data_IF_299492061890
#
_entry.id   IF_299492061890
#
_cell.length_a   1.000
_cell.length_b   1.000
_cell.length_c   1.000
_cell.angle_alpha   90.00
_cell.angle_beta   90.00
_cell.angle_gamma   90.00
#
_symmetry.space_group_name_H-M   'P 1'
#
loop_
_entity.id
_entity.type
_entity.pdbx_description
1 polymer ?
#
# COMPACT_ATOMS: atom_id res chain seq x y z
N UNK A 1 6.94 -31.65 -8.54
CA UNK A 1 8.58 -30.52 -8.28
C UNK A 1 8.31 -30.21 -6.91
N UNK A 2 7.18 -29.00 -6.49
CA UNK A 2 7.30 -29.05 -4.82
C UNK A 2 7.00 -29.40 -3.99
N UNK A 3 6.95 -31.19 -4.14
CA UNK A 3 6.43 -32.21 -2.96
C UNK A 3 7.92 -32.16 -2.60
N UNK A 4 9.22 -32.05 -2.62
CA UNK A 4 10.73 -31.47 -1.74
C UNK A 4 10.56 -30.64 -0.76
N UNK A 5 9.92 -29.13 -1.40
CA UNK A 5 9.70 -28.25 -0.48
C UNK A 5 8.41 -28.26 0.57
N UNK A 6 7.41 -29.01 0.03
CA UNK A 6 6.05 -29.09 0.84
C UNK A 6 6.86 -30.04 2.37
N UNK A 7 7.84 -30.84 2.17
CA UNK A 7 7.84 -31.82 3.26
C UNK A 7 8.52 -30.75 4.33
N UNK A 8 9.36 -29.68 3.98
CA UNK A 8 10.10 -29.36 4.68
C UNK A 8 9.66 -28.50 5.69
N UNK A 9 10.28 -29.24 7.17
CA UNK A 9 9.60 -28.32 8.26
C UNK A 9 9.85 -26.75 8.91
N UNK A 10 11.05 -26.41 7.66
CA UNK A 10 11.34 -25.01 7.77
C UNK A 10 10.78 -24.28 6.82
N UNK A 11 9.84 -24.51 5.81
CA UNK A 11 9.10 -23.76 5.47
C UNK A 11 7.63 -24.06 5.84
N UNK A 12 6.79 -22.66 6.27
CA UNK A 12 5.54 -22.60 6.69
C UNK A 12 3.97 -22.34 5.34
N UNK A 13 5.02 -21.87 4.32
CA UNK A 13 4.22 -21.90 3.62
C UNK A 13 4.90 -21.81 2.05
N UNK A 14 4.14 -23.06 0.93
CA UNK A 14 4.83 -22.97 -0.27
C UNK A 14 4.07 -22.98 -0.98
N UNK A 15 4.40 -22.40 -2.67
CA UNK A 15 3.30 -21.98 -3.77
C UNK A 15 2.68 -20.91 -3.14
N UNK A 16 2.07 -20.34 -1.94
CA UNK A 16 1.75 -19.13 -1.60
C UNK A 16 2.19 -17.64 -2.41
N UNK A 17 1.45 -17.39 -2.74
CA UNK A 17 1.52 -15.78 -2.88
C UNK A 17 1.21 -14.41 -2.02
N UNK A 18 1.51 -13.46 -1.98
CA UNK A 18 1.25 -11.92 -0.96
C UNK A 18 1.27 -11.22 -1.75
N UNK A 19 0.14 -10.20 -1.59
CA UNK A 19 0.61 -8.65 -1.71
C UNK A 19 1.17 -7.73 -0.05
N UNK A 20 1.64 -7.01 -0.68
CA UNK A 20 2.34 -6.17 0.91
C UNK A 20 1.99 -4.55 0.60
N UNK A 21 1.69 -4.12 1.51
CA UNK A 21 1.66 -2.60 1.52
C UNK A 21 2.20 -2.27 2.70
N UNK A 22 3.27 -1.22 2.59
CA UNK A 22 3.63 -0.45 3.74
C UNK A 22 3.91 0.83 3.90
N UNK A 23 3.78 1.54 5.59
CA UNK A 23 3.49 2.78 5.62
C UNK A 23 4.83 3.32 6.48
N UNK A 24 5.95 3.81 5.49
CA UNK A 24 6.60 4.84 6.90
C UNK A 24 6.42 6.34 6.95
N UNK A 25 6.11 6.34 8.50
CA UNK A 25 6.34 8.39 8.79
C UNK A 25 7.62 8.51 8.70
N UNK A 26 8.05 9.63 8.73
CA UNK A 26 9.47 10.01 8.65
C UNK A 26 9.73 11.29 9.38
N UNK A 27 9.58 11.90 10.57
CA UNK A 27 9.12 13.59 10.33
C UNK A 27 8.13 13.90 9.66
N UNK A 28 7.80 14.80 9.17
CA UNK A 28 6.69 15.59 8.01
C UNK A 28 6.33 14.49 6.76
N UNK A 29 7.38 13.66 6.44
CA UNK A 29 7.70 12.61 5.23
C UNK A 29 6.66 11.82 5.59
N UNK A 30 5.97 10.76 4.33
CA UNK A 30 5.54 9.37 4.86
C UNK A 30 5.89 9.15 3.29
N UNK A 31 6.15 7.89 3.18
CA UNK A 31 6.40 6.76 2.63
C UNK A 31 5.83 5.78 2.25
N UNK A 32 4.96 5.21 1.35
CA UNK A 32 4.28 4.23 0.96
C UNK A 32 5.08 3.83 -0.13
N UNK A 33 5.13 2.27 0.09
CA UNK A 33 5.68 0.59 -0.56
C UNK A 33 5.12 -0.12 -0.74
N UNK A 34 4.17 0.13 -2.27
CA UNK A 34 3.38 -1.15 -2.48
C UNK A 34 3.88 -2.03 -3.47
N UNK A 35 3.64 -3.69 -3.13
CA UNK A 35 3.46 -4.77 -4.29
C UNK A 35 2.38 -5.58 -3.91
N UNK A 36 1.76 -5.73 -5.61
CA UNK A 36 0.13 -5.93 -5.41
C UNK A 36 -0.37 -5.39 -5.91
N UNK A 37 -1.84 -5.61 -5.42
CA UNK A 37 -3.30 -4.64 -5.88
C UNK A 37 -3.76 -4.18 -4.47
N UNK A 38 -3.17 -4.32 -3.37
CA UNK A 38 -3.07 -3.33 -2.56
C UNK A 38 -3.64 -2.09 -2.59
N UNK A 39 -4.81 -1.33 -1.49
CA UNK A 39 -4.34 0.40 -1.94
C UNK A 39 -4.70 0.78 -0.52
N UNK A 40 -3.97 2.52 -0.58
CA UNK A 40 -3.87 2.94 0.44
C UNK A 40 -4.13 4.63 -0.13
N UNK A 41 -5.10 4.92 1.19
CA UNK A 41 -5.65 6.37 0.82
C UNK A 41 -5.59 7.34 1.95
N UNK A 42 -4.82 8.67 1.53
CA UNK A 42 -4.42 9.57 2.37
C UNK A 42 -5.41 10.69 2.49
N UNK A 43 -6.44 10.83 3.70
CA UNK A 43 -7.65 12.25 3.95
C UNK A 43 -6.89 13.21 4.56
N UNK A 44 -7.08 14.52 3.66
CA UNK A 44 -6.35 15.27 4.75
C UNK A 44 -7.46 15.82 4.78
N UNK A 45 -7.56 16.62 6.33
CA UNK A 45 -8.43 17.39 7.03
C UNK A 45 -8.04 19.26 6.80
N UNK A 46 -8.93 19.91 6.41
CA UNK A 46 -8.40 21.19 6.75
C UNK A 46 -9.62 21.86 7.71
N UNK A 47 -8.66 22.71 8.20
CA UNK A 47 -9.52 23.61 9.41
C UNK A 47 -10.99 24.78 9.19
N UNK A 48 -11.14 24.83 7.44
CA UNK A 48 -11.68 25.81 7.24
C UNK A 48 -12.82 25.28 6.00
N UNK A 49 -14.14 25.18 6.52
CA UNK A 49 -15.16 24.95 5.34
C UNK A 49 -15.46 25.87 4.10
N UNK A 50 -14.37 26.31 3.66
CA UNK A 50 -14.34 27.06 2.44
C UNK A 50 -14.36 26.26 1.51
N UNK A 51 -15.25 25.80 0.90
CA UNK A 51 -14.98 25.04 -0.45
C UNK A 51 -14.71 26.10 -1.87
N UNK A 52 -13.79 26.21 -1.96
CA UNK A 52 -13.05 26.90 -3.00
C UNK A 52 -13.50 25.65 -4.48
N UNK A 53 -14.70 25.97 -4.98
CA UNK A 53 -14.54 24.91 -6.31
C UNK A 53 -13.45 26.11 -7.48
N UNK A 54 -12.60 24.73 -7.44
CA UNK A 54 -11.77 25.47 -8.67
C UNK A 54 -11.58 24.54 -9.81
N UNK A 55 -12.35 24.35 -10.80
CA UNK A 55 -12.13 23.64 -12.09
C UNK A 55 -11.16 24.28 -12.76
N UNK A 56 -10.69 23.15 -13.27
CA UNK A 56 -9.25 23.18 -13.88
C UNK A 56 -9.61 22.81 -15.29
N UNK A 57 -9.62 23.51 -16.40
CA UNK A 57 -10.19 23.03 -18.05
C UNK A 57 -8.59 22.67 -18.09
N UNK A 58 -7.86 21.49 -18.79
CA UNK A 58 -6.68 21.61 -19.61
C UNK A 58 -7.55 21.42 -21.25
N UNK A 59 -6.88 22.31 -21.94
CA UNK A 59 -6.75 22.51 -23.44
C UNK A 59 -5.57 21.44 -24.28
#
# INVERSE_FOLDING_TARGET
MYDKLRRSRRLDAVQSGCSALSIVKQGDLMFVANVGDSRVVLGTAFDDDVITSSSSSST
#
